data_IF_166096227740
#
_entry.id   IF_166096227740
#
_cell.length_a   1.000
_cell.length_b   1.000
_cell.length_c   1.000
_cell.angle_alpha   90.00
_cell.angle_beta   90.00
_cell.angle_gamma   90.00
#
_symmetry.space_group_name_H-M   'P 1'
#
loop_
_entity.id
_entity.type
_entity.pdbx_description
1 polymer ?
#
# COMPACT_ATOMS: atom_id res chain seq x y z
N UNK A 1 4.26 3.18 -16.26
CA UNK A 1 3.70 1.17 -16.11
C UNK A 1 4.72 0.47 -15.34
N UNK A 2 4.16 0.05 -13.71
CA UNK A 2 5.00 -0.87 -13.23
C UNK A 2 4.94 -2.01 -14.41
N UNK A 3 6.10 -2.83 -14.55
CA UNK A 3 5.94 -4.29 -14.60
C UNK A 3 7.16 -4.63 -13.77
N UNK A 4 7.48 -6.30 -14.01
CA UNK A 4 8.53 -7.57 -13.30
C UNK A 4 8.35 -7.04 -12.27
N UNK A 5 9.41 -6.42 -11.59
CA UNK A 5 9.36 -6.27 -10.06
C UNK A 5 9.25 -4.86 -9.88
N UNK A 6 8.35 -4.40 -9.04
CA UNK A 6 8.00 -2.83 -8.50
C UNK A 6 7.80 -2.86 -7.02
N UNK A 7 9.04 -2.99 -6.24
CA UNK A 7 9.14 -3.08 -4.64
C UNK A 7 9.52 -2.16 -4.32
N UNK A 8 9.36 -2.07 -2.84
CA UNK A 8 9.38 -1.17 -1.95
C UNK A 8 9.80 0.65 -2.29
N UNK A 9 10.30 1.13 -2.56
CA UNK A 9 10.44 2.72 -3.24
C UNK A 9 9.89 2.41 -4.72
N UNK A 10 9.94 1.96 -5.50
CA UNK A 10 9.39 1.39 -6.88
C UNK A 10 7.88 1.33 -6.92
N UNK A 11 7.43 0.71 -5.73
CA UNK A 11 5.45 0.56 -5.15
C UNK A 11 5.52 1.66 -4.99
N UNK A 12 6.50 2.54 -3.76
CA UNK A 12 5.93 3.88 -3.52
C UNK A 12 5.53 4.89 -4.56
N UNK A 13 6.44 5.00 -5.10
CA UNK A 13 6.12 5.85 -6.47
C UNK A 13 5.23 5.43 -7.24
N UNK A 14 4.44 3.96 -7.87
CA UNK A 14 3.26 4.10 -8.38
C UNK A 14 2.14 4.59 -6.82
N UNK A 15 2.12 4.28 -5.72
CA UNK A 15 1.38 4.98 -4.85
C UNK A 15 0.55 6.45 -4.85
N UNK A 16 1.78 7.32 -5.92
CA UNK A 16 1.62 8.72 -5.29
C UNK A 16 1.31 9.36 -7.17
N UNK A 17 0.97 8.53 -8.11
CA UNK A 17 0.32 7.99 -9.32
C UNK A 17 -1.37 8.82 -9.21
N UNK A 18 -1.56 9.46 -9.83
CA UNK A 18 -3.17 9.73 -9.97
C UNK A 18 -3.97 8.40 -10.86
N UNK A 19 -3.23 7.78 -11.29
CA UNK A 19 -3.85 6.49 -12.23
C UNK A 19 -2.36 5.54 -12.44
N UNK A 20 -2.79 4.08 -12.07
CA UNK A 20 -1.42 2.89 -12.25
C UNK A 20 -1.90 2.12 -12.82
N UNK A 21 -1.31 1.84 -14.53
CA UNK A 21 -1.65 0.73 -15.41
C UNK A 21 -0.39 -0.37 -15.19
N UNK A 22 -0.93 -1.15 -14.32
CA UNK A 22 0.14 -2.10 -13.99
C UNK A 22 -0.10 -3.61 -15.33
N UNK A 23 1.20 -3.69 -15.29
CA UNK A 23 1.40 -4.99 -16.82
C UNK A 23 0.56 -6.53 -15.75
N UNK A 24 0.34 -7.50 -16.18
CA UNK A 24 -0.40 -8.56 -16.07
C UNK A 24 0.72 -9.28 -15.38
N UNK A 25 1.77 -9.19 -15.38
CA UNK A 25 2.96 -9.95 -14.71
C UNK A 25 3.84 -9.22 -13.41
N UNK A 26 2.89 -8.12 -13.01
CA UNK A 26 4.02 -7.09 -12.59
C UNK A 26 3.71 -7.91 -10.87
N UNK A 27 4.99 -8.39 -10.12
CA UNK A 27 5.13 -8.27 -8.83
C UNK A 27 5.20 -6.42 -7.74
N UNK A 28 4.51 -6.10 -7.31
CA UNK A 28 4.73 -5.12 -6.69
C UNK A 28 3.86 -5.14 -5.36
N UNK A 29 4.79 -4.52 -4.60
CA UNK A 29 4.69 -4.56 -2.89
C UNK A 29 5.70 -3.68 -1.96
N UNK A 30 5.39 -3.19 -0.92
CA UNK A 30 6.42 -3.11 0.33
C UNK A 30 6.70 -4.24 0.85
N UNK A 31 8.40 -4.60 0.83
CA UNK A 31 9.12 -5.53 1.41
C UNK A 31 10.18 -4.97 1.92
N UNK A 32 10.01 -4.22 2.62
CA UNK A 32 11.01 -3.01 3.58
C UNK A 32 10.88 -3.84 4.97
N UNK A 33 9.45 -4.55 5.33
CA UNK A 33 9.86 -5.14 6.69
C UNK A 33 10.58 -6.67 6.68
N UNK A 34 11.10 -7.19 5.45
CA UNK A 34 11.40 -8.17 5.26
C UNK A 34 12.90 -7.97 5.79
N UNK A 35 13.20 -7.13 5.53
CA UNK A 35 15.39 -6.57 5.81
C UNK A 35 15.15 -5.71 7.34
N UNK A 36 14.19 -5.20 7.45
CA UNK A 36 13.97 -4.66 9.33
C UNK A 36 14.20 -3.23 9.38
N UNK A 37 13.57 -2.48 7.69
CA UNK A 37 13.04 -1.61 8.05
C UNK A 37 11.39 -1.26 7.71
N UNK A 38 11.07 -0.02 7.38
CA UNK A 38 9.48 0.25 6.89
C UNK A 38 9.99 1.18 5.89
N UNK A 39 8.46 1.31 5.21
CA UNK A 39 8.38 2.36 3.81
C UNK A 39 8.80 3.84 4.00
N UNK A 40 9.49 4.08 3.30
CA UNK A 40 9.93 5.52 3.60
C UNK A 40 9.65 6.67 2.59
N UNK A 41 8.95 6.60 1.72
CA UNK A 41 8.62 7.23 0.39
C UNK A 41 6.96 7.19 0.70
N UNK A 42 6.23 7.08 1.71
CA UNK A 42 5.20 6.93 1.91
C UNK A 42 4.33 6.18 2.01
N UNK A 43 4.63 4.56 1.75
CA UNK A 43 3.97 3.50 1.47
C UNK A 43 3.03 3.64 2.67
N UNK A 44 3.64 3.53 3.94
CA UNK A 44 2.65 3.33 5.31
C UNK A 44 1.70 4.33 5.23
N UNK A 45 2.02 5.73 4.68
CA UNK A 45 0.87 6.37 4.76
C UNK A 45 -0.66 6.64 3.75
N UNK A 46 -0.07 6.30 2.69
CA UNK A 46 -0.27 5.50 1.30
C UNK A 46 -1.36 5.22 1.93
N UNK A 47 -1.26 3.54 2.63
CA UNK A 47 -1.88 1.91 2.86
C UNK A 47 -2.58 2.54 4.00
N UNK A 48 -2.79 3.18 5.36
CA UNK A 48 -3.23 3.92 5.99
C UNK A 48 -4.64 4.96 5.33
N UNK A 49 -4.30 5.54 4.35
CA UNK A 49 -5.10 6.55 3.70
C UNK A 49 -6.54 6.02 3.40
N UNK A 50 -5.95 4.66 2.31
CA UNK A 50 -6.56 3.76 1.69
C UNK A 50 -7.66 2.84 2.50
N UNK A 51 -6.94 2.45 3.55
CA UNK A 51 -7.55 1.85 4.79
C UNK A 51 -8.80 2.85 5.09
N UNK A 52 -8.42 4.32 5.32
CA UNK A 52 -9.56 4.50 5.94
C UNK A 52 -11.01 5.10 5.01
N UNK A 53 -10.73 4.82 3.60
CA UNK A 53 -11.88 5.33 2.69
C UNK A 53 -12.66 4.02 2.70
N UNK A 54 -12.19 3.00 3.56
CA UNK A 54 -12.97 1.67 3.85
C UNK A 54 -14.36 1.85 4.80
N UNK A 55 -14.02 3.10 6.15
CA UNK A 55 -14.88 3.16 7.02
C UNK A 55 -16.09 3.66 7.01
N UNK A 56 -17.34 2.81 7.83
CA UNK A 56 -18.85 3.68 7.56
C UNK A 56 -18.84 3.84 8.71
N UNK A 57 -20.29 4.85 8.71
CA UNK A 57 -20.37 6.05 9.60
C UNK A 57 -20.89 4.82 10.54
N UNK A 58 -20.69 4.51 12.22
CA UNK A 58 -21.11 3.83 12.85
C UNK A 58 -19.89 2.94 13.16
N UNK A 59 -19.06 2.45 12.49
CA UNK A 59 -18.18 1.34 12.58
C UNK A 59 -17.24 1.50 13.90
N UNK A 60 -16.76 0.26 14.56
CA UNK A 60 -15.45 0.52 15.41
C UNK A 60 -13.91 0.42 14.59
N UNK A 61 -14.05 1.34 14.51
CA UNK A 61 -12.65 2.00 13.31
C UNK A 61 -11.44 0.80 13.72
N UNK A 62 -11.62 0.52 14.54
CA UNK A 62 -9.75 -0.44 15.15
C UNK A 62 -10.00 -1.80 14.50
N UNK A 63 -11.31 -2.21 14.43
CA UNK A 63 -11.78 -3.58 14.21
C UNK A 63 -10.75 -3.81 12.86
N UNK A 64 -11.74 -2.69 11.83
CA UNK A 64 -11.92 -2.34 10.51
C UNK A 64 -10.01 -2.18 10.15
N UNK A 65 -9.53 -1.24 10.94
CA UNK A 65 -7.57 -1.30 10.84
C UNK A 65 -7.52 -2.86 10.77
N UNK A 66 -7.34 -3.39 11.92
CA UNK A 66 -7.19 -4.86 12.14
C UNK A 66 -7.55 -5.70 11.32
N UNK A 67 -8.71 -5.96 10.90
CA UNK A 67 -8.99 -6.55 9.24
C UNK A 67 -8.03 -6.21 8.48
N UNK A 68 -8.03 -4.82 7.90
CA UNK A 68 -6.82 -4.35 6.87
C UNK A 68 -5.79 -5.55 6.63
N UNK A 69 -4.99 -4.76 8.08
CA UNK A 69 -4.09 -5.38 8.08
C UNK A 69 -3.52 -6.43 8.74
N UNK A 70 -4.43 -7.07 9.44
CA UNK A 70 -3.59 -8.85 10.14
C UNK A 70 -4.86 -10.00 9.21
#
# INVERSE_FOLDING_TARGET
APHGMSLGGGCELSMHADKVVAAAETYIGLVEFGVGVIPGGGGSKEMALRASDTFKKGDVKLNVLQEYFL
#
